data_IF_846449185163
#
_entry.id   IF_846449185163
#
_cell.length_a   1.000
_cell.length_b   1.000
_cell.length_c   1.000
_cell.angle_alpha   90.00
_cell.angle_beta   90.00
_cell.angle_gamma   90.00
#
_symmetry.space_group_name_H-M   'P 1'
#
loop_
_entity.id
_entity.type
_entity.pdbx_description
1 polymer ?
#
# COMPACT_ATOMS: atom_id res chain seq x y z
N UNK A 1 -8.32 -2.66 3.71
CA UNK A 1 -7.41 -2.64 4.79
C UNK A 1 -7.55 -1.49 5.94
N UNK A 2 -6.88 -0.91 6.47
CA UNK A 2 -7.06 0.32 7.16
C UNK A 2 -5.76 0.67 7.93
N UNK A 3 -5.32 2.25 8.00
CA UNK A 3 -6.40 3.02 6.95
C UNK A 3 -6.07 2.82 5.45
N UNK A 4 -6.66 3.84 4.69
CA UNK A 4 -6.16 3.73 2.83
C UNK A 4 -5.65 4.73 2.78
N UNK A 5 -4.69 4.90 1.66
CA UNK A 5 -4.81 6.37 0.81
C UNK A 5 -5.45 6.05 -0.28
N UNK A 6 -6.16 7.43 -1.13
CA UNK A 6 -6.23 7.00 -2.57
C UNK A 6 -5.66 8.19 -3.29
N UNK A 7 -5.45 7.59 -4.57
CA UNK A 7 -5.29 9.24 -5.13
C UNK A 7 -5.61 8.21 -6.91
N UNK A 8 -5.29 9.62 -7.70
CA UNK A 8 -5.54 9.15 -8.96
C UNK A 8 -4.32 8.86 -9.77
N UNK A 9 -4.12 8.11 -10.62
CA UNK A 9 -3.29 7.90 -11.46
C UNK A 9 -3.29 8.41 -12.70
N UNK A 10 -1.87 8.86 -13.71
CA UNK A 10 -1.92 9.15 -14.50
C UNK A 10 -2.62 8.89 -15.96
N UNK A 11 -3.47 7.41 -15.86
CA UNK A 11 -3.62 6.83 -17.18
C UNK A 11 -5.41 6.76 -16.59
N UNK A 12 -5.70 7.30 -15.35
CA UNK A 12 -7.47 7.67 -15.45
C UNK A 12 -7.82 6.77 -14.41
N UNK A 13 -7.04 5.82 -13.77
CA UNK A 13 -7.56 4.68 -12.87
C UNK A 13 -7.28 5.58 -11.17
N UNK A 14 -8.31 5.23 -10.64
CA UNK A 14 -7.79 5.40 -8.65
C UNK A 14 -7.03 4.69 -8.58
N UNK A 15 -6.27 4.61 -7.74
CA UNK A 15 -5.36 3.78 -6.55
C UNK A 15 -6.02 3.73 -5.45
N UNK A 16 -5.93 2.45 -4.96
CA UNK A 16 -6.38 2.61 -3.33
C UNK A 16 -4.90 1.77 -2.61
N UNK A 17 -3.95 2.11 -1.97
CA UNK A 17 -3.49 2.06 -0.83
C UNK A 17 -3.92 1.30 0.37
N UNK A 18 -3.67 0.48 0.99
CA UNK A 18 -3.90 0.37 2.37
C UNK A 18 -3.32 -0.48 2.90
N UNK A 19 -3.06 -0.44 4.86
CA UNK A 19 -2.80 -1.34 5.60
C UNK A 19 -3.34 -2.49 5.59
N UNK A 20 -2.53 -4.01 5.46
CA UNK A 20 -3.42 -5.22 5.69
C UNK A 20 -2.55 -6.02 6.67
N UNK A 21 -3.39 -5.73 8.09
CA UNK A 21 -3.35 -6.41 9.59
C UNK A 21 -4.06 -7.54 9.96
N UNK A 22 -4.64 -8.06 8.85
CA UNK A 22 -5.04 -9.98 8.54
C UNK A 22 -3.89 -10.89 7.72
N UNK A 23 -4.17 -11.66 8.19
CA UNK A 23 -2.51 -12.23 7.55
C UNK A 23 -3.08 -12.70 6.04
N UNK A 24 -1.99 -12.88 5.14
CA UNK A 24 -0.79 -12.06 5.36
C UNK A 24 -0.40 -10.61 5.55
N UNK A 25 0.13 -10.33 6.65
CA UNK A 25 0.16 -9.20 7.29
C UNK A 25 0.84 -8.10 6.25
N UNK A 26 0.96 -6.51 5.94
CA UNK A 26 1.40 -5.97 5.34
C UNK A 26 0.89 -4.84 4.71
N UNK A 27 1.42 -4.19 3.14
CA UNK A 27 0.53 -3.35 2.70
C UNK A 27 -0.23 -4.08 1.19
N UNK A 28 -1.24 -3.54 0.97
CA UNK A 28 -1.70 -3.75 -0.20
C UNK A 28 -1.86 -2.52 -1.44
N UNK A 29 -2.65 -2.47 -2.46
CA UNK A 29 -3.34 -1.96 -3.45
C UNK A 29 -4.67 -2.73 -3.99
N UNK A 30 -5.18 -1.72 -4.37
CA UNK A 30 -6.81 -2.13 -5.18
C UNK A 30 -6.60 -1.08 -6.41
N UNK A 31 -6.75 -1.51 -7.64
CA UNK A 31 -7.64 -0.14 -8.53
C UNK A 31 -9.11 -0.14 -8.72
N UNK A 32 -9.02 1.14 -9.38
CA UNK A 32 -10.52 1.30 -9.71
C UNK A 32 -10.76 1.91 -11.19
N UNK A 33 -11.70 1.33 -12.07
CA UNK A 33 -11.79 1.87 -13.47
C UNK A 33 -12.63 2.83 -13.68
N UNK A 34 -13.58 2.56 -12.16
CA UNK A 34 -14.98 3.57 -12.17
C UNK A 34 -15.09 4.10 -11.35
N UNK A 35 -14.23 5.25 -10.51
CA UNK A 35 -14.46 6.23 -9.86
C UNK A 35 -14.78 6.00 -8.15
N UNK A 36 -14.39 4.68 -8.30
CA UNK A 36 -14.40 3.75 -6.88
C UNK A 36 -15.74 2.90 -5.99
N UNK A 37 -16.12 2.78 -7.15
CA UNK A 37 -17.50 1.95 -7.84
C UNK A 37 -17.23 0.60 -7.11
N UNK A 38 -16.11 0.03 -8.05
CA UNK A 38 -15.51 -1.53 -8.10
C UNK A 38 -14.48 -1.65 -7.75
N UNK A 39 -13.74 -2.55 -7.28
CA UNK A 39 -12.24 -2.62 -6.92
C UNK A 39 -11.69 -3.79 -7.62
N UNK A 40 -10.28 -3.46 -8.10
CA UNK A 40 -9.49 -5.03 -8.38
C UNK A 40 -9.87 -5.94 -7.41
N UNK A 41 -9.13 -6.99 -8.03
CA UNK A 41 -8.18 -8.28 -6.75
C UNK A 41 -7.15 -7.25 -5.90
N UNK A 42 -6.78 -7.83 -4.77
CA UNK A 42 -5.95 -7.27 -4.07
C UNK A 42 -4.34 -7.21 -4.73
N UNK A 43 -3.87 -6.55 -4.89
CA UNK A 43 -2.12 -5.98 -5.19
C UNK A 43 -1.49 -6.05 -3.92
N UNK A 44 -0.51 -7.29 -3.62
CA UNK A 44 0.39 -7.60 -2.20
C UNK A 44 2.23 -6.41 -2.51
N UNK A 45 1.74 -5.70 -2.63
CA UNK A 45 3.21 -4.68 -2.00
C UNK A 45 4.07 -5.38 -1.02
N UNK A 46 2.95 -5.60 -0.27
CA UNK A 46 4.56 -6.24 1.04
C UNK A 46 3.88 -7.41 2.14
N UNK A 47 3.79 -8.41 1.97
CA UNK A 47 3.22 -9.60 2.80
C UNK A 47 3.73 -10.69 3.96
N UNK A 48 5.07 -9.73 4.63
CA UNK A 48 5.97 -10.35 5.21
C UNK A 48 5.54 -9.55 6.49
N UNK A 49 4.53 -8.99 6.55
CA UNK A 49 4.88 -8.22 7.77
C UNK A 49 4.87 -9.37 9.07
N UNK A 50 5.69 -8.69 10.39
CA UNK A 50 5.66 -9.37 11.89
C UNK A 50 4.37 -9.19 13.25
N UNK A 51 3.91 -8.10 12.66
CA UNK A 51 3.10 -7.35 13.79
C UNK A 51 1.81 -6.27 12.92
N UNK A 52 0.82 -6.39 13.92
CA UNK A 52 -0.11 -5.75 13.64
C UNK A 52 0.13 -4.10 13.38
N UNK A 53 1.16 -3.72 14.24
CA UNK A 53 1.75 -2.54 14.12
C UNK A 53 2.40 -1.99 13.16
N UNK A 54 1.61 -1.85 11.99
CA UNK A 54 1.98 -1.64 10.40
C UNK A 54 1.14 -0.75 9.93
N UNK A 55 1.55 -0.37 8.52
CA UNK A 55 0.74 0.46 7.57
C UNK A 55 0.42 1.86 7.30
N UNK A 56 -0.73 2.44 7.45
CA UNK A 56 -0.64 3.89 6.98
C UNK A 56 0.03 4.14 5.81
N UNK A 57 -0.26 3.72 5.10
CA UNK A 57 0.83 3.85 3.09
C UNK A 57 -0.06 5.27 2.89
N UNK A 58 1.27 6.10 2.44
CA UNK A 58 1.28 6.86 1.33
C UNK A 58 2.00 6.35 0.16
N UNK A 59 1.32 6.62 -1.23
CA UNK A 59 1.96 6.66 -2.75
C UNK A 59 2.10 7.43 -3.64
N UNK A 60 2.91 7.54 -4.03
CA UNK A 60 3.39 8.51 -5.10
C UNK A 60 3.77 7.89 -6.65
N UNK A 61 3.28 8.49 -7.50
CA UNK A 61 3.52 8.05 -8.97
C UNK A 61 4.43 8.68 -9.34
N UNK A 62 5.90 8.05 -9.75
CA UNK A 62 7.03 8.75 -10.48
C UNK A 62 6.89 8.64 -12.36
N UNK A 63 7.82 10.00 -12.05
CA UNK A 63 8.12 10.33 -13.49
C UNK A 63 8.15 9.05 -14.81
N UNK A 64 8.38 8.03 -14.44
CA UNK A 64 8.18 7.00 -15.07
C UNK A 64 7.33 6.09 -15.28
N UNK A 65 5.74 6.10 -15.10
CA UNK A 65 4.99 5.60 -14.26
C UNK A 65 4.84 4.73 -13.73
N UNK A 66 5.92 4.39 -12.57
CA UNK A 66 6.16 4.00 -11.43
C UNK A 66 5.56 4.18 -10.33
N UNK A 67 5.50 2.96 -9.20
CA UNK A 67 4.38 3.86 -8.05
C UNK A 67 5.84 3.78 -6.53
N UNK A 68 5.78 4.39 -5.78
CA UNK A 68 6.50 4.26 -4.73
C UNK A 68 5.71 4.28 -3.86
N UNK A 69 5.47 3.42 -2.62
CA UNK A 69 4.51 3.32 -1.37
C UNK A 69 5.57 3.42 -0.61
N UNK A 70 5.59 4.16 1.27
CA UNK A 70 6.15 4.21 1.76
C UNK A 70 4.54 3.99 2.82
N UNK A 71 5.31 3.29 4.24
CA UNK A 71 4.61 3.05 5.24
C UNK A 71 5.11 2.93 6.55
N UNK A 72 5.02 2.62 7.75
CA UNK A 72 5.79 2.33 9.20
C UNK A 72 5.28 0.85 9.18
N UNK A 73 6.40 0.35 10.29
CA UNK A 73 6.50 -0.87 10.19
C UNK A 73 7.27 -1.36 11.50
N UNK A 74 6.76 -1.83 12.65
CA UNK A 74 7.12 -1.82 14.17
C UNK A 74 8.17 -3.95 13.56
N UNK A 75 9.12 -3.87 13.48
CA UNK A 75 9.93 -5.12 12.99
C UNK A 75 10.29 -5.90 14.32
N UNK A 76 10.23 -7.06 14.38
CA UNK A 76 10.35 -8.22 15.14
C UNK A 76 11.55 -8.07 16.39
N UNK A 77 11.46 -7.63 17.15
CA UNK A 77 12.74 -7.44 18.25
C UNK A 77 13.22 -5.93 18.23
N UNK A 78 12.56 -5.25 17.57
CA UNK A 78 12.76 -3.79 17.30
C UNK A 78 12.30 -2.81 18.51
N UNK A 79 13.16 -1.97 18.97
CA UNK A 79 12.38 -0.85 20.08
C UNK A 79 11.27 -0.14 20.24
N UNK A 80 11.01 0.11 17.93
CA UNK A 80 10.45 1.38 17.66
C UNK A 80 10.06 0.61 16.42
N UNK A 81 9.23 1.71 15.81
CA UNK A 81 8.55 1.71 14.15
C UNK A 81 10.03 2.19 13.42
N UNK A 82 10.33 2.06 12.62
CA UNK A 82 10.39 1.96 10.98
C UNK A 82 9.95 2.51 9.74
N UNK A 83 10.33 3.51 8.82
CA UNK A 83 9.89 3.76 7.65
C UNK A 83 10.26 2.88 6.77
N UNK A 84 9.29 2.24 5.71
CA UNK A 84 9.75 0.98 4.92
C UNK A 84 8.81 1.72 3.52
N UNK A 85 9.62 1.29 2.30
CA UNK A 85 9.32 2.05 0.82
C UNK A 85 9.80 0.70 -0.06
N UNK A 86 8.68 0.79 -0.96
CA UNK A 86 8.23 -0.38 -2.22
C UNK A 86 8.00 0.32 -2.96
N UNK A 87 8.94 0.53 -4.48
CA UNK A 87 9.26 1.11 -5.69
C UNK A 87 8.35 -0.24 -6.28
N UNK A 88 7.35 -0.14 -7.36
CA UNK A 88 6.84 -1.50 -7.87
C UNK A 88 5.80 -0.51 -9.36
N UNK A 89 5.58 -1.69 -9.83
CA UNK A 89 4.82 -1.28 -11.34
C UNK A 89 3.10 -1.84 -10.86
N UNK A 90 2.38 -1.24 -11.75
CA UNK A 90 0.56 -1.91 -11.85
C UNK A 90 0.84 -3.10 -13.00
#
# INVERSE_FOLDING_TARGET
>A
GLPSHLMNLSDGRVLMSYGHRRAPLGVQARTSDDDGATWSEPLVIYGDGKSGDLGYPSTAELADGTLLTVWYELEAGASGASLRAAHWRL
#
